data_IF_671294172104
#
_entry.id   IF_671294172104
#
_cell.length_a   1.000
_cell.length_b   1.000
_cell.length_c   1.000
_cell.angle_alpha   90.00
_cell.angle_beta   90.00
_cell.angle_gamma   90.00
#
_symmetry.space_group_name_H-M   'P 1'
#
loop_
_entity.id
_entity.type
_entity.pdbx_description
1 polymer ?
#
# COMPACT_ATOMS: atom_id res chain seq x y z
N UNK A 1 18.24 -33.18 43.52
CA UNK A 1 19.81 -33.16 41.99
C UNK A 1 18.41 -32.81 41.15
N UNK A 2 17.35 -33.17 40.70
CA UNK A 2 16.43 -32.63 39.77
C UNK A 2 15.84 -31.41 39.90
N UNK A 3 15.86 -30.66 40.93
CA UNK A 3 15.42 -29.28 41.46
C UNK A 3 16.21 -28.13 40.15
N UNK A 4 17.68 -28.71 40.41
CA UNK A 4 18.51 -27.60 39.56
C UNK A 4 18.82 -27.91 38.24
N UNK A 5 18.38 -29.41 37.68
CA UNK A 5 18.22 -29.47 36.65
C UNK A 5 16.85 -29.17 35.49
N UNK A 6 15.58 -29.01 36.32
CA UNK A 6 15.08 -28.50 36.12
C UNK A 6 15.01 -26.56 35.49
N UNK A 7 15.82 -26.32 36.60
CA UNK A 7 15.77 -24.72 36.63
C UNK A 7 16.61 -24.68 35.67
N UNK A 8 17.72 -25.13 35.15
CA UNK A 8 18.65 -24.80 33.93
C UNK A 8 17.66 -25.27 32.38
N UNK A 9 16.94 -26.28 32.76
CA UNK A 9 15.93 -26.48 31.34
C UNK A 9 15.29 -25.37 31.22
N UNK A 10 14.48 -24.66 32.27
CA UNK A 10 13.58 -23.39 31.84
C UNK A 10 14.30 -22.32 31.69
N UNK A 11 15.56 -21.88 32.22
CA UNK A 11 16.44 -21.07 32.54
C UNK A 11 17.04 -21.06 30.24
N UNK A 12 17.05 -22.16 30.33
CA UNK A 12 17.27 -22.30 28.45
C UNK A 12 16.14 -22.39 27.50
N UNK A 13 15.31 -22.54 28.13
CA UNK A 13 14.20 -22.76 27.50
C UNK A 13 13.49 -20.74 26.93
N UNK A 14 13.90 -19.95 28.05
CA UNK A 14 13.63 -18.89 27.95
C UNK A 14 14.70 -18.00 27.01
N UNK A 15 15.67 -18.38 26.85
CA UNK A 15 17.17 -17.98 25.97
C UNK A 15 16.29 -17.88 24.51
N UNK A 16 15.55 -19.04 24.09
CA UNK A 16 15.40 -19.38 22.70
C UNK A 16 14.70 -18.37 22.21
N UNK A 17 13.39 -17.62 22.76
CA UNK A 17 12.60 -16.54 22.18
C UNK A 17 12.91 -15.21 22.09
N UNK A 18 14.34 -15.08 22.76
CA UNK A 18 14.69 -13.75 22.44
C UNK A 18 15.15 -13.34 20.84
N UNK A 19 14.89 -14.11 19.91
CA UNK A 19 14.81 -13.38 18.74
C UNK A 19 13.56 -13.11 17.88
N UNK A 20 12.91 -12.02 18.56
CA UNK A 20 11.97 -11.33 17.97
C UNK A 20 12.79 -10.06 16.82
N UNK A 21 11.63 -10.00 15.51
CA UNK A 21 11.94 -9.04 14.64
C UNK A 21 12.43 -7.67 15.47
N UNK A 22 13.28 -7.18 14.76
CA UNK A 22 14.26 -5.76 15.05
C UNK A 22 12.52 -4.92 14.18
N UNK A 23 11.93 -4.16 15.31
CA UNK A 23 11.01 -3.68 14.96
C UNK A 23 11.71 -2.09 14.83
N UNK A 24 10.81 -0.75 14.11
CA UNK A 24 11.45 -0.42 13.46
C UNK A 24 12.67 0.82 13.62
N UNK A 25 13.18 0.65 12.56
CA UNK A 25 14.64 1.22 12.28
C UNK A 25 14.70 2.45 11.95
N UNK A 26 15.33 3.18 12.27
CA UNK A 26 15.52 4.92 12.40
C UNK A 26 17.08 5.27 11.29
N UNK A 27 16.06 5.89 10.00
CA UNK A 27 16.39 6.01 8.65
C UNK A 27 16.74 7.73 8.71
N UNK A 28 16.43 8.11 9.31
CA UNK A 28 16.43 9.82 9.16
C UNK A 28 15.64 10.35 10.61
N UNK A 29 15.28 12.06 10.33
CA UNK A 29 15.35 12.84 11.34
C UNK A 29 14.11 12.40 12.40
N UNK A 30 12.93 11.90 11.68
CA UNK A 30 11.56 11.52 12.18
C UNK A 30 10.85 10.30 11.12
N UNK A 31 12.14 9.79 10.54
CA UNK A 31 11.66 8.49 9.19
C UNK A 31 11.79 7.62 9.57
N UNK A 32 11.29 6.30 9.78
CA UNK A 32 11.67 4.65 9.69
C UNK A 32 10.96 4.02 9.10
N UNK A 33 11.53 2.78 9.07
CA UNK A 33 11.54 1.90 8.07
C UNK A 33 11.29 0.55 9.04
N UNK A 34 10.17 -0.56 8.44
CA UNK A 34 10.04 -1.47 9.15
C UNK A 34 10.15 -2.59 7.97
N UNK A 35 10.47 -3.79 8.44
CA UNK A 35 10.36 -4.88 6.88
C UNK A 35 9.82 -5.97 8.39
N UNK A 36 8.42 -6.91 7.65
CA UNK A 36 7.56 -7.87 8.38
C UNK A 36 7.78 -9.08 7.29
N UNK A 37 7.63 -10.11 7.73
CA UNK A 37 7.12 -11.31 7.37
C UNK A 37 6.38 -12.11 8.02
N UNK A 38 5.14 -12.59 7.15
CA UNK A 38 4.20 -13.03 7.87
C UNK A 38 4.05 -15.10 7.27
N UNK A 39 4.14 -15.77 8.05
CA UNK A 39 4.36 -17.32 7.34
C UNK A 39 2.68 -17.68 6.75
N UNK A 40 1.73 -16.78 7.36
CA UNK A 40 -0.26 -17.19 6.92
C UNK A 40 -0.59 -15.75 6.72
N UNK A 41 -1.19 -15.36 5.65
CA UNK A 41 -2.03 -14.73 5.29
C UNK A 41 -1.53 -13.62 3.94
N UNK A 42 -0.79 -14.33 3.43
CA UNK A 42 0.30 -13.09 2.60
C UNK A 42 0.56 -11.50 2.60
N UNK A 43 0.54 -11.34 1.57
CA UNK A 43 1.34 -9.96 1.45
C UNK A 43 0.40 -9.11 2.34
N UNK A 44 -0.70 -8.89 2.24
CA UNK A 44 -1.82 -8.12 2.86
C UNK A 44 -1.87 -8.48 4.38
N UNK A 45 -1.43 -9.76 4.94
CA UNK A 45 -1.71 -9.64 6.57
C UNK A 45 0.05 -9.39 7.24
N UNK A 46 0.92 -9.42 5.49
CA UNK A 46 2.58 -8.61 6.41
C UNK A 46 2.45 -7.22 6.43
N UNK A 47 1.60 -6.62 5.70
CA UNK A 47 1.76 -5.09 5.32
C UNK A 47 0.52 -4.57 6.74
N UNK A 48 -0.05 -5.47 6.90
CA UNK A 48 -0.76 -5.28 8.68
C UNK A 48 -0.13 -5.11 9.84
N UNK A 49 0.76 -6.14 9.43
CA UNK A 49 1.70 -6.10 10.89
C UNK A 49 2.13 -5.69 10.92
N UNK A 50 3.37 -4.54 9.66
CA UNK A 50 4.17 -3.78 9.35
C UNK A 50 3.44 -2.20 9.81
N UNK A 51 2.19 -2.70 9.55
CA UNK A 51 1.57 -0.98 10.04
C UNK A 51 1.33 -0.92 11.31
N UNK A 52 1.02 -2.14 12.22
CA UNK A 52 0.65 -1.86 13.26
C UNK A 52 1.91 -1.50 14.41
N UNK A 53 2.65 -2.07 14.33
CA UNK A 53 4.12 -2.06 14.85
C UNK A 53 4.66 -0.71 14.62
N UNK A 54 4.63 -0.21 13.48
CA UNK A 54 4.90 1.21 12.87
C UNK A 54 3.94 2.24 13.54
N UNK A 55 2.18 2.32 13.85
CA UNK A 55 1.37 3.09 14.85
C UNK A 55 2.18 2.54 16.41
N UNK A 56 1.98 1.46 16.47
CA UNK A 56 2.57 1.53 18.08
C UNK A 56 3.55 1.90 18.12
N UNK A 57 4.62 2.23 17.42
CA UNK A 57 6.28 2.87 17.60
C UNK A 57 6.19 4.60 17.61
N UNK A 58 5.38 4.64 17.28
CA UNK A 58 4.87 6.65 16.65
C UNK A 58 3.94 6.58 18.18
N UNK A 59 2.79 5.50 18.17
CA UNK A 59 2.27 6.43 19.27
C UNK A 59 2.87 5.91 21.21
N UNK A 60 3.71 5.52 21.29
CA UNK A 60 4.60 5.47 22.22
C UNK A 60 5.49 6.31 22.67
N UNK A 61 5.72 7.25 21.34
CA UNK A 61 6.19 8.32 21.43
C UNK A 61 5.57 9.44 21.58
N UNK A 62 4.45 9.23 21.63
CA UNK A 62 2.91 10.56 21.52
C UNK A 62 3.09 11.50 20.49
N UNK A 63 3.53 10.10 19.30
CA UNK A 63 3.84 10.78 17.59
C UNK A 63 2.82 9.72 17.06
N UNK A 64 1.89 10.56 15.66
CA UNK A 64 1.42 10.16 14.76
C UNK A 64 2.47 9.04 13.83
N UNK A 65 1.81 8.53 13.28
CA UNK A 65 2.23 7.72 11.76
C UNK A 65 1.69 8.66 10.66
N UNK A 66 2.68 8.65 9.69
CA UNK A 66 2.85 9.23 8.32
C UNK A 66 3.62 8.25 7.12
N UNK A 67 2.72 7.16 6.80
CA UNK A 67 3.12 6.17 5.60
C UNK A 67 3.78 6.99 4.64
N UNK A 68 4.99 6.91 4.01
CA UNK A 68 5.57 7.21 2.83
C UNK A 68 5.42 6.51 1.95
N UNK A 69 6.48 5.05 2.24
CA UNK A 69 6.19 4.20 1.29
C UNK A 69 6.03 2.92 1.44
N UNK A 70 5.15 2.29 0.86
CA UNK A 70 4.64 0.57 1.26
C UNK A 70 4.70 0.08 -0.10
N UNK A 71 5.88 -1.28 0.09
CA UNK A 71 5.66 -2.27 -0.67
C UNK A 71 5.09 -3.89 0.10
N UNK A 72 4.66 -4.77 -0.66
CA UNK A 72 4.32 -6.18 -0.74
C UNK A 72 4.72 -6.94 -1.53
N UNK A 73 4.78 -8.23 -1.12
CA UNK A 73 4.96 -9.19 -1.88
C UNK A 73 4.93 -10.89 -0.94
N UNK A 74 4.65 -11.43 -1.98
CA UNK A 74 4.43 -12.86 -1.04
C UNK A 74 6.22 -13.62 -1.30
N UNK A 75 6.25 -14.40 -0.59
CA UNK A 75 7.49 -15.39 -0.19
C UNK A 75 7.87 -16.60 -1.42
N UNK A 76 8.69 -16.25 -1.68
CA UNK A 76 8.82 -17.39 -2.58
C UNK A 76 8.56 -19.10 -2.47
N UNK A 77 7.09 -19.80 -1.78
CA UNK A 77 6.58 -20.88 -1.56
C UNK A 77 5.32 -20.76 -1.53
N UNK A 78 4.77 -20.77 -2.66
CA UNK A 78 3.32 -21.56 -3.03
C UNK A 78 2.17 -20.45 -2.52
N UNK A 79 2.54 -19.25 -2.61
CA UNK A 79 1.18 -18.25 -2.43
C UNK A 79 1.06 -18.53 -0.25
N UNK A 80 1.72 -18.46 0.58
CA UNK A 80 0.79 -18.58 1.92
C UNK A 80 1.01 -18.22 2.32
N UNK A 81 2.72 -17.18 2.04
CA UNK A 81 2.99 -16.09 3.22
C UNK A 81 3.72 -14.76 2.73
N UNK A 82 3.60 -13.93 3.68
CA UNK A 82 3.95 -12.62 3.26
C UNK A 82 4.90 -11.70 3.46
N UNK A 83 5.41 -10.87 2.97
CA UNK A 83 6.51 -10.11 2.80
C UNK A 83 6.01 -8.13 2.73
N UNK A 84 6.13 -7.34 3.67
CA UNK A 84 6.16 -6.14 3.44
C UNK A 84 7.11 -5.40 4.17
N UNK A 85 7.79 -4.27 3.64
CA UNK A 85 8.15 -2.96 4.18
C UNK A 85 7.79 -2.24 3.76
N UNK A 86 7.56 -1.27 4.93
CA UNK A 86 6.73 0.22 4.75
C UNK A 86 8.41 1.31 5.30
N UNK A 87 8.12 2.27 4.67
CA UNK A 87 9.00 3.59 5.30
C UNK A 87 7.53 4.72 5.57
N UNK A 88 8.01 5.57 7.35
CA UNK A 88 6.87 6.08 7.72
C UNK A 88 7.72 6.84 8.55
N UNK A 89 6.64 8.44 8.59
CA UNK A 89 7.11 8.80 9.50
C UNK A 89 6.52 9.42 10.80
N UNK A 90 7.07 9.49 11.85
CA UNK A 90 6.86 9.91 13.07
C UNK A 90 6.66 11.43 13.69
N UNK A 91 5.08 11.55 13.35
CA UNK A 91 5.12 13.15 13.81
C UNK A 91 4.19 13.73 14.69
N UNK A 92 4.85 14.77 15.28
CA UNK A 92 3.58 15.10 16.30
C UNK A 92 2.12 15.99 15.75
N UNK A 93 1.50 15.38 16.78
CA UNK A 93 0.06 15.97 16.96
C UNK A 93 0.04 17.52 16.39
N UNK A 94 -0.74 17.29 15.04
CA UNK A 94 -1.20 18.71 14.75
C UNK A 94 0.28 19.32 13.48
N UNK A 95 0.98 18.59 13.07
CA UNK A 95 1.99 18.55 12.21
C UNK A 95 0.97 19.07 10.90
N UNK A 96 1.73 20.07 10.17
CA UNK A 96 1.42 20.21 8.66
C UNK A 96 0.88 19.39 7.76
N UNK A 97 1.87 18.16 8.06
CA UNK A 97 2.25 16.84 6.85
C UNK A 97 1.08 16.59 7.36
N UNK A 98 0.18 16.17 8.24
CA UNK A 98 -0.75 14.70 8.73
C UNK A 98 -1.59 15.22 8.56
N UNK A 99 -1.83 16.60 7.13
CA UNK A 99 -3.38 16.78 6.74
C UNK A 99 -3.90 15.60 5.97
N UNK A 100 -5.07 14.85 6.48
CA UNK A 100 -5.86 14.26 5.58
C UNK A 100 -5.95 14.34 4.34
N UNK A 101 -5.73 13.60 3.21
CA UNK A 101 -5.91 13.81 1.74
C UNK A 101 -7.70 13.96 1.37
N UNK A 102 -7.90 15.36 0.61
CA UNK A 102 -8.74 15.47 0.47
C UNK A 102 -9.03 14.62 -0.38
N UNK A 103 -9.85 13.33 -0.47
CA UNK A 103 -10.06 12.42 -1.55
C UNK A 103 -11.41 13.56 -2.30
N UNK A 104 -11.36 13.63 -3.43
CA UNK A 104 -12.09 14.75 -4.08
C UNK A 104 -12.46 13.51 -5.17
N UNK A 105 -14.13 12.93 -5.17
CA UNK A 105 -14.27 11.81 -6.14
C UNK A 105 -14.14 12.89 -7.97
N UNK A 106 -12.86 12.19 -8.15
CA UNK A 106 -12.06 12.48 -9.65
C UNK A 106 -13.70 12.25 -10.64
N UNK A 107 -13.92 13.09 -11.15
CA UNK A 107 -15.21 12.96 -12.19
C UNK A 107 -14.37 11.79 -13.21
N UNK A 108 -15.37 11.17 -13.05
CA UNK A 108 -15.25 9.60 -13.89
C UNK A 108 -14.63 10.16 -15.67
N UNK A 109 -13.57 9.60 -15.95
CA UNK A 109 -13.50 9.36 -17.02
C UNK A 109 -13.94 9.21 -18.27
N UNK A 110 -14.44 10.30 -19.31
CA UNK A 110 -15.10 10.21 -20.13
C UNK A 110 -14.23 8.76 -21.15
N UNK A 111 -15.64 7.29 -21.51
CA UNK A 111 -15.45 6.60 -22.18
C UNK A 111 -15.81 7.55 -23.74
N UNK A 112 -14.52 7.99 -24.32
CA UNK A 112 -14.63 7.86 -25.69
C UNK A 112 -15.52 6.67 -26.80
N UNK A 113 -16.19 6.74 -26.91
CA UNK A 113 -16.44 5.60 -27.71
C UNK A 113 -16.60 6.10 -29.19
N UNK A 114 -15.07 5.51 -29.66
CA UNK A 114 -14.86 5.20 -30.96
C UNK A 114 -15.89 4.75 -32.14
N UNK A 115 -17.04 5.81 -32.61
CA UNK A 115 -17.95 5.45 -33.56
C UNK A 115 -17.19 4.99 -34.46
N UNK A 116 -16.86 3.58 -34.79
CA UNK A 116 -16.80 3.39 -36.05
C UNK A 116 -18.06 3.11 -36.79
N UNK A 117 -18.11 4.22 -37.95
CA UNK A 117 -19.11 4.32 -38.24
C UNK A 117 -19.29 3.69 -39.70
N UNK A 118 -19.99 2.28 -39.04
CA UNK A 118 -19.88 1.21 -40.63
C UNK A 118 -21.33 1.41 -40.63
N UNK A 119 -22.05 1.85 -41.79
CA UNK A 119 -23.48 1.23 -42.18
C UNK A 119 -24.30 2.76 -41.92
N UNK A 120 -24.99 3.06 -42.79
CA UNK A 120 -26.40 4.05 -42.53
C UNK A 120 -26.48 5.31 -42.52
N UNK A 121 -26.22 5.72 -43.76
CA UNK A 121 -26.92 7.12 -44.27
C UNK A 121 -27.11 6.71 -45.75
N UNK A 122 -27.86 6.53 -46.32
CA UNK A 122 -29.25 6.90 -47.06
C UNK A 122 -29.07 8.19 -47.79
N UNK A 123 -28.73 7.72 -49.38
CA UNK A 123 -29.94 8.42 -50.01
C UNK A 123 -30.37 9.43 -49.83
N UNK A 124 -30.68 9.96 -51.12
CA UNK A 124 -31.47 11.22 -51.69
C UNK A 124 -30.30 12.65 -51.92
N UNK A 125 -29.85 12.54 -52.82
CA UNK A 125 -28.96 14.06 -53.24
C UNK A 125 -29.89 13.78 -54.89
N UNK A 126 -31.03 14.01 -54.66
CA UNK A 126 -31.49 14.66 -55.94
C UNK A 126 -32.37 15.94 -55.98
N UNK A 127 -31.78 16.77 -57.02
CA UNK A 127 -32.25 17.77 -57.46
C UNK A 127 -32.65 19.00 -56.88
N UNK A 128 -31.97 20.27 -57.10
CA UNK A 128 -32.15 21.91 -57.22
C UNK A 128 -30.83 22.34 -57.05
N UNK A 129 -30.70 23.26 -58.00
CA UNK A 129 -31.12 24.00 -59.38
C UNK A 129 -30.44 25.35 -59.40
N UNK A 130 -30.24 25.80 -61.02
CA UNK A 130 -29.67 27.24 -61.11
C UNK A 130 -28.36 27.42 -61.55
N UNK A 131 -28.28 27.33 -62.64
CA UNK A 131 -27.74 28.59 -63.93
C UNK A 131 -26.02 29.23 -63.15
N UNK A 132 -25.44 29.86 -64.26
CA UNK A 132 -25.50 30.06 -65.61
C UNK A 132 -23.89 30.67 -65.94
N UNK A 133 -23.62 30.68 -67.38
CA UNK A 133 -22.53 31.51 -68.18
C UNK A 133 -21.13 31.06 -67.82
N UNK A 134 -20.60 30.74 -68.90
CA UNK A 134 -20.02 31.32 -70.44
C UNK A 134 -18.53 31.90 -70.22
N UNK A 135 -17.60 31.54 -70.69
CA UNK A 135 -16.96 31.46 -72.04
C UNK A 135 -16.12 30.09 -72.08
#
# INVERSE_FOLDING_TARGET
MHKNAIALYALAALALAACTDTGPIKIGPDTYTISTRVPLGGPASAKGKALQEANAFCSSQGKEILLQHEQSSECAWHGGCGEAEIAFYCLQAGDPMLKRPALRAEPNQRIEMDQKQDVVNKETAGTAGTQDKSL
#
